data_IF_294741537880
#
_entry.id   IF_294741537880
#
_cell.length_a   1.000
_cell.length_b   1.000
_cell.length_c   1.000
_cell.angle_alpha   90.00
_cell.angle_beta   90.00
_cell.angle_gamma   90.00
#
_symmetry.space_group_name_H-M   'P 1'
#
loop_
_entity.id
_entity.type
_entity.pdbx_description
1 polymer ?
#
# COMPACT_ATOMS: atom_id res chain seq x y z
N UNK A 1 -30.43 -6.21 13.87
CA UNK A 1 -29.28 -6.31 12.65
C UNK A 1 -28.83 -4.85 12.73
N UNK A 2 -27.52 -4.33 12.91
CA UNK A 2 -26.75 -3.94 12.95
C UNK A 2 -26.13 -2.87 11.44
N UNK A 3 -26.57 -2.42 10.38
CA UNK A 3 -26.78 -2.47 8.78
C UNK A 3 -24.83 -1.59 9.04
N UNK A 4 -24.27 -0.58 9.89
CA UNK A 4 -23.41 -0.39 9.79
C UNK A 4 -22.42 -1.14 10.03
N UNK A 5 -22.48 -1.95 11.46
CA UNK A 5 -21.33 -2.62 11.39
C UNK A 5 -21.02 -3.60 10.83
N UNK A 6 -22.22 -4.76 10.14
CA UNK A 6 -22.50 -5.59 9.42
C UNK A 6 -21.57 -4.69 7.81
N UNK A 7 -21.95 -3.82 7.17
CA UNK A 7 -21.42 -3.11 6.48
C UNK A 7 -19.85 -2.91 6.60
N UNK A 8 -19.36 -2.23 7.93
CA UNK A 8 -17.91 -2.39 7.60
C UNK A 8 -17.36 -3.34 8.21
N UNK A 9 -17.55 -4.47 8.29
CA UNK A 9 -17.51 -6.05 7.73
C UNK A 9 -17.17 -6.58 6.82
N UNK A 10 -18.32 -6.27 5.84
CA UNK A 10 -17.98 -6.52 4.82
C UNK A 10 -17.19 -5.61 3.82
N UNK A 11 -16.68 -4.41 4.12
CA UNK A 11 -15.55 -3.78 3.00
C UNK A 11 -14.44 -4.62 3.72
N UNK A 12 -14.18 -4.60 4.94
CA UNK A 12 -12.96 -5.18 5.47
C UNK A 12 -12.47 -7.00 4.55
N UNK A 13 -13.54 -7.69 4.87
CA UNK A 13 -13.82 -8.69 3.98
C UNK A 13 -13.45 -8.76 2.56
N UNK A 14 -14.18 -7.45 1.57
CA UNK A 14 -13.54 -7.46 0.60
C UNK A 14 -12.30 -6.96 -0.26
N UNK A 15 -11.62 -6.16 1.05
CA UNK A 15 -10.31 -5.66 1.05
C UNK A 15 -9.49 -6.45 0.85
N UNK A 16 -9.81 -7.76 1.78
CA UNK A 16 -8.74 -9.06 1.69
C UNK A 16 -8.72 -9.68 0.60
N UNK A 17 -10.24 -10.21 0.21
CA UNK A 17 -10.20 -10.46 -0.95
C UNK A 17 -9.26 -9.84 -2.10
N UNK A 18 -9.80 -8.72 -2.41
CA UNK A 18 -8.43 -8.30 -3.40
C UNK A 18 -7.42 -8.04 -3.21
N UNK A 19 -6.80 -7.71 -2.26
CA UNK A 19 -5.72 -8.13 -1.91
C UNK A 19 -5.01 -9.36 -2.59
N UNK A 20 -5.62 -10.26 -1.82
CA UNK A 20 -5.58 -12.21 -2.41
C UNK A 20 -5.37 -12.23 -3.36
N UNK A 21 -6.29 -11.56 -4.69
CA UNK A 21 -6.65 -12.16 -5.69
C UNK A 21 -5.93 -10.65 -6.84
N UNK A 22 -5.58 -9.74 -6.54
CA UNK A 22 -5.16 -8.52 -7.25
C UNK A 22 -4.42 -9.15 -8.08
N UNK A 23 -4.50 -9.56 -9.53
CA UNK A 23 -3.20 -9.40 -10.44
C UNK A 23 -1.76 -8.64 -10.67
N UNK A 24 -1.24 -9.13 -10.35
CA UNK A 24 0.05 -7.99 -10.79
C UNK A 24 0.88 -7.46 -9.14
N UNK A 25 0.57 -8.00 -8.17
CA UNK A 25 1.08 -7.59 -6.61
C UNK A 25 2.27 -8.12 -6.52
N UNK A 26 3.22 -9.24 -7.59
CA UNK A 26 4.91 -9.20 -7.83
C UNK A 26 4.95 -8.10 -8.25
N UNK A 27 5.25 -6.73 -8.24
CA UNK A 27 6.01 -5.51 -8.09
C UNK A 27 7.53 -6.37 -7.67
N UNK A 28 8.03 -6.44 -8.50
CA UNK A 28 9.93 -6.69 -8.14
C UNK A 28 10.17 -5.30 -7.70
N UNK A 29 9.84 -4.62 -6.32
CA UNK A 29 10.08 -3.61 -5.59
C UNK A 29 9.81 -3.20 -4.33
N UNK A 30 9.71 -2.31 -3.37
CA UNK A 30 8.93 -2.56 -1.78
C UNK A 30 7.53 -2.01 -2.06
N UNK A 31 7.26 -2.07 -3.53
CA UNK A 31 5.36 -1.11 -4.08
C UNK A 31 5.73 0.02 -3.58
N UNK A 32 6.28 0.62 -2.82
CA UNK A 32 5.98 2.32 -2.84
C UNK A 32 6.98 2.63 -4.48
N UNK A 33 6.52 3.21 -5.25
CA UNK A 33 7.55 4.05 -6.53
C UNK A 33 8.35 4.65 -5.90
N UNK A 34 8.16 5.41 -4.66
CA UNK A 34 8.95 6.42 -3.98
C UNK A 34 10.54 5.69 -3.47
N UNK A 35 9.81 5.36 -2.73
CA UNK A 35 11.41 3.99 -2.10
C UNK A 35 11.95 3.25 -3.48
N UNK A 36 11.32 2.46 -4.13
CA UNK A 36 12.09 2.03 -5.15
C UNK A 36 13.08 3.34 -6.01
N UNK A 37 12.32 4.70 -6.24
CA UNK A 37 13.20 5.73 -7.07
C UNK A 37 14.63 5.82 -6.42
N UNK A 38 14.30 5.95 -4.77
CA UNK A 38 15.31 6.92 -3.47
C UNK A 38 15.99 5.40 -3.30
N UNK A 39 16.77 4.35 -3.96
CA UNK A 39 17.33 3.71 -3.95
C UNK A 39 18.54 3.79 -5.49
N UNK A 40 18.18 4.82 -6.03
CA UNK A 40 19.27 5.00 -7.17
C UNK A 40 19.10 6.54 -7.03
N UNK A 41 18.23 7.28 -6.61
CA UNK A 41 18.44 8.90 -6.24
C UNK A 41 18.31 9.30 -5.25
N UNK A 42 19.20 8.98 -4.13
CA UNK A 42 18.78 9.16 -2.48
C UNK A 42 19.34 10.52 -2.17
N UNK A 43 20.31 10.77 -3.24
CA UNK A 43 19.93 12.77 -3.09
C UNK A 43 19.08 13.70 -3.36
N UNK A 44 17.76 13.71 -4.20
CA UNK A 44 17.03 13.97 -4.33
C UNK A 44 15.94 14.50 -2.97
N UNK A 45 15.17 15.76 -3.13
CA UNK A 45 14.65 16.02 -1.57
C UNK A 45 13.56 15.37 -1.41
N UNK A 46 13.02 14.72 -1.90
CA UNK A 46 11.80 13.24 -2.02
C UNK A 46 12.23 11.94 -1.30
N UNK A 47 13.72 11.97 -1.10
CA UNK A 47 14.56 11.09 -0.86
C UNK A 47 14.70 11.56 0.62
N UNK A 48 15.17 12.55 1.20
CA UNK A 48 15.69 13.00 1.77
C UNK A 48 14.92 12.93 3.58
N UNK A 49 14.69 11.56 4.64
CA UNK A 49 14.29 11.18 5.20
C UNK A 49 14.78 12.58 6.28
N UNK A 50 14.31 13.31 6.88
CA UNK A 50 14.13 14.62 7.65
C UNK A 50 13.97 13.56 8.79
N UNK A 51 15.28 13.35 9.78
CA UNK A 51 14.97 12.64 11.05
C UNK A 51 14.76 14.16 12.16
N UNK A 52 13.30 13.74 12.68
CA UNK A 52 12.72 14.39 13.36
C UNK A 52 13.08 14.15 15.22
#
# INVERSE_FOLDING_TARGET
YDNEWGYSQRVVDLAHLVASKWPGLFIDGSGDPLEDYCKTNAADEECKVYEA
#
